data_IF_254394129873
#
_entry.id   IF_254394129873
#
_cell.length_a   1.000
_cell.length_b   1.000
_cell.length_c   1.000
_cell.angle_alpha   90.00
_cell.angle_beta   90.00
_cell.angle_gamma   90.00
#
_symmetry.space_group_name_H-M   'P 1'
#
loop_
_entity.id
_entity.type
_entity.pdbx_description
1 polymer ?
#
# COMPACT_ATOMS: atom_id res chain seq x y z
N UNK A 1 9.23 -7.88 -6.28
CA UNK A 1 8.98 -7.14 -7.64
C UNK A 1 9.95 -8.56 -8.72
N UNK A 2 10.76 -8.46 -8.95
CA UNK A 2 11.71 -9.63 -10.24
C UNK A 2 11.26 -10.88 -9.52
N UNK A 3 11.01 -11.97 -9.03
CA UNK A 3 10.84 -13.19 -8.64
C UNK A 3 9.09 -13.31 -9.38
N UNK A 4 8.27 -11.82 -9.10
CA UNK A 4 6.93 -12.20 -9.71
C UNK A 4 6.35 -11.57 -10.07
N UNK A 5 7.69 -10.80 -10.85
CA UNK A 5 7.41 -9.45 -11.99
C UNK A 5 6.39 -8.76 -11.87
N UNK A 6 6.34 -8.36 -10.72
CA UNK A 6 5.18 -7.20 -10.04
C UNK A 6 5.63 -6.04 -10.39
N UNK A 7 4.84 -5.25 -10.69
CA UNK A 7 5.31 -3.59 -10.54
C UNK A 7 5.06 -2.36 -9.25
N UNK A 8 3.89 -3.22 -8.62
CA UNK A 8 4.19 -2.77 -7.05
C UNK A 8 3.61 -3.54 -6.03
N UNK A 9 3.94 -3.70 -4.77
CA UNK A 9 3.38 -4.77 -3.61
C UNK A 9 2.94 -3.50 -2.66
N UNK A 10 1.49 -3.46 -1.88
CA UNK A 10 1.13 -2.90 -1.12
C UNK A 10 1.26 -3.86 0.30
N UNK A 11 2.22 -3.20 1.01
CA UNK A 11 2.53 -3.86 2.57
C UNK A 11 2.11 -3.68 3.50
N UNK A 12 1.14 -4.17 4.24
CA UNK A 12 0.57 -3.83 5.71
C UNK A 12 1.53 -3.57 7.16
N UNK A 13 1.70 -2.38 7.72
CA UNK A 13 2.35 -2.66 8.65
C UNK A 13 1.76 -2.84 9.91
N UNK A 14 1.47 -4.70 9.96
CA UNK A 14 0.80 -5.41 11.13
C UNK A 14 1.58 -4.95 12.32
N UNK A 15 2.73 -4.38 12.92
CA UNK A 15 3.21 -3.84 14.48
C UNK A 15 2.86 -2.85 14.93
N UNK A 16 2.09 -2.20 13.89
CA UNK A 16 1.49 -1.00 14.32
C UNK A 16 -0.03 -1.06 14.87
N UNK A 17 -0.69 -0.55 15.85
CA UNK A 17 -1.94 -0.44 16.71
C UNK A 17 -2.83 0.33 16.09
N UNK A 18 -3.75 -0.36 14.74
CA UNK A 18 -5.07 -0.01 14.15
C UNK A 18 -4.40 -0.22 13.08
N UNK A 19 -3.43 -1.22 12.82
CA UNK A 19 -2.93 -1.88 11.21
C UNK A 19 -3.63 -3.23 11.10
N UNK A 20 -3.85 -3.44 9.93
CA UNK A 20 -4.50 -4.91 9.97
C UNK A 20 -5.97 -5.56 9.54
N UNK A 21 -6.21 -6.51 10.59
CA UNK A 21 -7.20 -6.96 10.26
C UNK A 21 -8.32 -6.63 11.08
N UNK A 22 -10.13 -6.77 10.86
CA UNK A 22 -10.87 -6.54 11.68
C UNK A 22 -10.80 -5.07 12.26
N UNK A 23 -10.34 -4.11 11.42
CA UNK A 23 -10.68 -2.79 12.07
C UNK A 23 -10.35 -1.74 10.30
N UNK A 24 -11.35 -0.90 10.60
CA UNK A 24 -11.86 0.13 9.55
C UNK A 24 -10.13 1.32 9.15
N UNK A 25 -9.37 0.86 9.90
CA UNK A 25 -7.90 2.20 9.45
C UNK A 25 -6.81 0.84 9.21
N UNK A 26 -5.87 1.15 8.03
CA UNK A 26 -4.49 0.66 8.26
C UNK A 26 -3.74 1.33 7.75
N UNK A 27 -2.28 1.07 7.91
CA UNK A 27 -0.50 1.62 7.40
C UNK A 27 0.00 1.00 6.23
N UNK A 28 0.23 1.45 5.71
CA UNK A 28 0.61 0.47 4.71
C UNK A 28 1.90 1.02 3.74
N UNK A 29 2.75 0.52 3.18
CA UNK A 29 3.77 1.16 2.65
C UNK A 29 3.43 0.35 1.14
N UNK A 30 4.15 0.93 0.23
CA UNK A 30 4.24 0.78 -1.32
C UNK A 30 5.14 0.71 -1.56
N UNK A 31 5.74 -0.52 -2.56
CA UNK A 31 7.05 -0.68 -2.95
C UNK A 31 7.01 -0.94 -4.46
N UNK A 32 7.90 -0.26 -4.86
CA UNK A 32 7.66 0.03 -6.73
C UNK A 32 8.78 -0.76 -7.19
N UNK A 33 8.72 -1.62 -8.30
CA UNK A 33 9.63 -2.49 -9.00
C UNK A 33 10.76 -1.46 -9.32
N UNK A 34 11.29 0.05 -8.86
CA UNK A 34 12.58 0.41 -9.55
C UNK A 34 12.81 0.78 -7.91
N UNK A 35 12.26 0.16 -7.07
CA UNK A 35 13.12 0.66 -5.71
C UNK A 35 12.53 2.02 -5.03
N UNK A 36 11.33 2.62 -5.18
CA UNK A 36 10.94 3.53 -4.61
C UNK A 36 9.66 3.00 -3.95
N UNK A 37 10.08 3.65 -2.56
CA UNK A 37 9.12 3.35 -1.45
C UNK A 37 7.89 4.22 -1.06
N UNK A 38 6.87 4.46 -0.54
CA UNK A 38 6.25 5.33 -0.29
C UNK A 38 5.25 4.77 1.49
N UNK A 39 5.20 5.30 1.56
CA UNK A 39 4.32 5.52 3.24
C UNK A 39 3.48 6.57 3.45
N UNK A 40 2.20 5.58 3.40
CA UNK A 40 0.94 6.10 3.70
C UNK A 40 0.82 5.88 5.32
N UNK A 41 0.23 6.85 5.98
CA UNK A 41 0.31 6.91 7.24
C UNK A 41 -1.31 6.34 7.54
N UNK A 42 -1.54 6.20 9.19
CA UNK A 42 -2.48 5.64 9.23
C UNK A 42 -3.88 6.59 8.16
N UNK A 43 -4.99 5.39 7.72
CA UNK A 43 -6.04 6.12 6.85
C UNK A 43 -6.81 5.35 7.35
N UNK A 44 -8.04 5.43 6.47
CA UNK A 44 -9.01 4.49 6.48
C UNK A 44 -8.80 3.47 5.28
N UNK A 45 -9.27 2.33 5.23
CA UNK A 45 -9.26 1.09 3.81
C UNK A 45 -10.04 2.06 2.53
N UNK A 46 -10.88 2.54 2.90
CA UNK A 46 -10.98 3.25 1.51
C UNK A 46 -10.60 4.61 1.04
N UNK A 47 -9.98 5.00 2.36
CA UNK A 47 -8.58 5.94 1.52
C UNK A 47 -7.48 5.65 0.50
N UNK A 48 -7.52 4.11 2.07
CA UNK A 48 -5.96 3.20 1.06
C UNK A 48 -6.36 2.70 -0.52
N UNK A 49 -7.18 2.49 -0.47
CA UNK A 49 -8.05 1.99 -1.81
C UNK A 49 -8.36 2.86 -2.97
N UNK A 50 -8.50 4.35 -3.21
CA UNK A 50 -8.62 5.13 -3.40
C UNK A 50 -6.82 5.64 -4.07
N UNK A 51 -6.04 5.68 -3.22
CA UNK A 51 -4.72 6.05 -2.86
C UNK A 51 -4.60 4.91 -3.69
N UNK A 52 -4.20 3.68 -3.89
CA UNK A 52 -3.91 2.35 -4.42
C UNK A 52 -4.31 2.70 -6.27
N UNK A 53 -5.73 3.07 -6.22
CA UNK A 53 -6.66 3.29 -7.42
C UNK A 53 -5.43 4.33 -8.33
N UNK A 54 -5.06 5.52 -7.87
CA UNK A 54 -4.82 6.73 -8.31
C UNK A 54 -3.36 6.39 -8.54
N UNK A 55 -2.57 5.80 -7.99
CA UNK A 55 -1.25 5.08 -8.35
C UNK A 55 -1.33 3.70 -8.86
N UNK A 56 -2.03 2.92 -9.50
CA UNK A 56 -2.54 2.37 -10.93
C UNK A 56 -2.76 3.22 -12.03
N UNK A 57 -3.37 4.34 -11.84
CA UNK A 57 -3.51 4.80 -12.60
C UNK A 57 -2.20 5.89 -13.53
N UNK A 58 -1.10 5.41 -12.92
CA UNK A 58 0.45 6.42 -13.46
C UNK A 58 0.71 5.08 -14.66
N UNK A 59 0.04 3.50 -14.40
CA UNK A 59 1.12 2.86 -15.02
C UNK A 59 0.13 2.82 -16.20
N UNK A 60 -0.68 3.44 -16.64
CA UNK A 60 -1.38 3.73 -17.86
C UNK A 60 -1.29 4.79 -18.77
#
# INVERSE_FOLDING_TARGET
MKKKNLDMIVANNVTLPGAGFNTDTNIVKILYKDGRIEDLPKMSKEEISKNILDKIREFC
#
